data_IF_953257915707
#
_entry.id   IF_953257915707
#
_cell.length_a   1.000
_cell.length_b   1.000
_cell.length_c   1.000
_cell.angle_alpha   90.00
_cell.angle_beta   90.00
_cell.angle_gamma   90.00
#
_symmetry.space_group_name_H-M   'P 1'
#
loop_
_entity.id
_entity.type
_entity.pdbx_description
1 polymer ?
#
# COMPACT_ATOMS: atom_id res chain seq x y z
N UNK A 1 14.49 16.43 -11.79
CA UNK A 1 15.48 16.18 -10.35
C UNK A 1 14.45 15.91 -9.61
N UNK A 2 14.37 14.80 -8.65
CA UNK A 2 14.32 14.45 -7.27
C UNK A 2 13.82 16.28 -6.69
N UNK A 3 12.67 16.34 -6.18
CA UNK A 3 12.65 17.56 -5.09
C UNK A 3 13.10 17.53 -4.38
N UNK A 4 14.25 18.49 -3.93
CA UNK A 4 15.38 18.74 -2.67
C UNK A 4 14.63 18.81 -1.36
N UNK A 5 13.00 19.11 -1.74
CA UNK A 5 12.29 19.26 -0.03
C UNK A 5 12.18 17.95 0.29
N UNK A 6 12.56 17.81 1.78
CA UNK A 6 11.91 16.86 2.75
C UNK A 6 10.92 16.71 3.21
N UNK A 7 10.06 15.18 3.19
CA UNK A 7 8.84 15.61 3.35
C UNK A 7 8.27 15.97 4.14
N UNK A 8 9.42 16.25 5.69
CA UNK A 8 9.24 16.76 7.14
C UNK A 8 9.33 18.93 7.30
N UNK A 9 9.39 18.70 5.24
CA UNK A 9 9.26 20.76 5.64
C UNK A 9 8.12 21.45 4.53
N UNK A 10 7.26 20.26 4.43
CA UNK A 10 6.34 20.08 3.18
C UNK A 10 5.82 20.95 4.68
N UNK A 11 4.26 21.75 3.85
CA UNK A 11 2.86 22.19 4.46
C UNK A 11 2.30 21.52 5.31
N UNK A 12 1.77 20.15 4.45
CA UNK A 12 1.19 19.08 5.06
C UNK A 12 1.90 18.23 5.77
N UNK A 13 3.50 18.33 6.11
CA UNK A 13 3.53 17.71 7.41
C UNK A 13 3.46 18.65 8.84
N UNK A 14 3.56 20.13 8.11
CA UNK A 14 4.01 21.47 9.25
C UNK A 14 2.42 21.16 10.12
N UNK A 15 1.13 20.78 8.46
CA UNK A 15 0.05 20.94 9.30
C UNK A 15 -0.48 19.72 9.85
N UNK A 16 -0.25 18.41 9.81
CA UNK A 16 -0.27 17.62 11.15
C UNK A 16 0.05 17.83 11.81
N UNK A 17 1.62 18.33 12.26
CA UNK A 17 2.34 18.45 13.58
C UNK A 17 1.78 19.53 14.42
N UNK A 18 1.32 20.47 13.40
CA UNK A 18 0.34 21.75 14.37
C UNK A 18 -1.00 20.98 15.02
N UNK A 19 -1.04 20.03 14.11
CA UNK A 19 -3.12 19.49 14.66
C UNK A 19 -2.76 18.66 15.94
N UNK A 20 -1.13 17.97 16.02
CA UNK A 20 -1.32 16.97 17.22
C UNK A 20 -1.10 17.77 18.27
N UNK A 21 -1.36 18.97 18.46
CA UNK A 21 -2.11 19.65 19.93
C UNK A 21 -2.99 19.83 19.93
N UNK A 22 -4.16 19.73 18.43
CA UNK A 22 -5.52 19.62 19.11
C UNK A 22 -5.97 18.06 19.26
N UNK A 23 -5.24 17.15 18.88
CA UNK A 23 -5.14 15.62 19.23
C UNK A 23 -5.42 15.36 20.42
N UNK A 24 -3.93 15.52 21.12
CA UNK A 24 -3.79 15.81 22.55
C UNK A 24 -4.43 16.18 23.28
N UNK A 25 -5.35 17.25 23.31
CA UNK A 25 -7.12 17.46 23.75
C UNK A 25 -7.92 16.59 24.20
N UNK A 26 -7.89 15.40 22.95
CA UNK A 26 -8.86 14.40 23.23
C UNK A 26 -8.56 13.29 23.77
N UNK A 27 -9.22 12.32 24.28
CA UNK A 27 -9.00 11.24 24.70
C UNK A 27 -9.88 10.25 24.01
N UNK A 28 -8.88 8.86 23.51
CA UNK A 28 -9.70 8.03 22.19
C UNK A 28 -11.26 7.18 23.02
N UNK A 29 -11.32 7.65 24.36
CA UNK A 29 -12.80 6.88 25.10
C UNK A 29 -13.30 7.71 24.91
N UNK A 30 -13.21 9.35 24.50
CA UNK A 30 -14.64 10.23 24.09
C UNK A 30 -14.19 10.16 22.41
N UNK A 31 -13.56 9.71 21.58
CA UNK A 31 -13.27 9.62 20.24
C UNK A 31 -14.48 8.39 20.15
N UNK A 32 -14.23 7.46 21.20
CA UNK A 32 -15.45 6.29 20.75
C UNK A 32 -16.74 6.24 20.99
N UNK A 33 -17.29 7.50 21.90
CA UNK A 33 -18.38 7.53 21.78
C UNK A 33 -19.23 8.23 20.59
N UNK A 34 -18.06 8.61 19.82
CA UNK A 34 -18.98 9.44 18.75
C UNK A 34 -19.10 7.88 17.42
N UNK A 35 -20.57 7.36 17.64
CA UNK A 35 -20.61 6.39 16.59
C UNK A 35 -20.27 7.04 15.18
N UNK A 36 -20.49 8.22 14.65
CA UNK A 36 -20.83 8.66 13.45
C UNK A 36 -19.33 8.64 12.84
N UNK A 37 -18.42 8.84 13.40
CA UNK A 37 -16.81 8.96 13.42
C UNK A 37 -16.49 7.44 13.75
N UNK A 38 -16.94 6.64 14.36
CA UNK A 38 -16.55 5.21 14.25
C UNK A 38 -17.03 4.66 12.97
N UNK A 39 -18.55 4.47 12.41
CA UNK A 39 -18.52 4.40 11.55
C UNK A 39 -17.05 4.48 10.14
N UNK A 40 -17.44 5.70 9.81
CA UNK A 40 -16.55 6.41 9.42
C UNK A 40 -14.88 5.88 8.88
N UNK A 41 -14.77 5.08 10.28
CA UNK A 41 -13.27 4.62 10.37
C UNK A 41 -13.44 3.26 9.94
N UNK A 42 -14.38 2.41 9.11
CA UNK A 42 -14.36 1.57 9.45
C UNK A 42 -14.70 0.86 7.54
N UNK A 43 -14.06 0.25 7.34
CA UNK A 43 -13.70 -0.48 5.90
C UNK A 43 -13.59 -2.08 5.61
N UNK A 44 -14.42 -2.21 4.51
CA UNK A 44 -14.86 -3.59 4.21
C UNK A 44 -14.32 -3.80 2.64
N UNK A 45 -13.45 -4.57 2.35
CA UNK A 45 -13.19 -4.84 0.83
C UNK A 45 -12.65 -6.61 0.50
N UNK A 46 -13.19 -6.83 -0.35
CA UNK A 46 -12.74 -8.46 -0.25
C UNK A 46 -13.04 -9.30 0.79
N UNK A 47 -13.80 -9.33 1.65
CA UNK A 47 -14.13 -9.95 2.96
C UNK A 47 -13.42 -9.50 3.97
N UNK A 48 -12.58 -8.93 3.84
CA UNK A 48 -11.35 -7.37 4.70
C UNK A 48 -11.95 -6.53 5.19
N UNK A 49 -11.95 -7.12 6.81
CA UNK A 49 -12.40 -6.05 7.54
C UNK A 49 -11.54 -5.03 7.94
N UNK A 50 -11.49 -3.92 7.98
CA UNK A 50 -10.30 -2.76 8.78
C UNK A 50 -11.07 -1.91 9.67
N UNK A 51 -11.00 -2.04 10.94
CA UNK A 51 -11.64 -1.44 11.61
C UNK A 51 -10.17 -0.11 12.40
N UNK A 52 -9.91 0.64 11.99
CA UNK A 52 -8.88 1.89 12.83
C UNK A 52 -9.70 3.15 13.38
N UNK A 53 -11.11 2.58 14.12
CA UNK A 53 -11.97 4.03 14.94
C UNK A 53 -10.95 3.96 15.86
N UNK A 54 -10.04 3.09 17.06
CA UNK A 54 -9.05 2.95 17.88
C UNK A 54 -7.99 3.70 17.61
N UNK A 55 -7.52 4.47 16.57
CA UNK A 55 -6.59 5.49 16.34
C UNK A 55 -7.00 6.49 17.39
N UNK A 56 -6.19 7.39 18.10
CA UNK A 56 -6.13 8.39 18.32
C UNK A 56 -6.08 9.74 17.40
N UNK A 57 -7.30 9.71 16.50
CA UNK A 57 -7.42 10.76 15.38
C UNK A 57 -8.78 10.76 14.84
N UNK A 58 -9.23 12.24 14.05
CA UNK A 58 -10.63 12.18 13.97
C UNK A 58 -10.60 12.40 12.34
N UNK A 59 -11.60 12.85 11.59
CA UNK A 59 -11.79 12.58 9.90
C UNK A 59 -10.92 14.08 9.83
N UNK A 60 -10.36 14.92 10.35
CA UNK A 60 -9.61 15.84 9.90
C UNK A 60 -7.79 15.66 10.27
N UNK A 61 -7.52 14.40 11.19
CA UNK A 61 -6.91 14.02 10.96
C UNK A 61 -6.44 12.64 9.95
N UNK A 62 -7.38 12.25 9.47
CA UNK A 62 -7.21 11.47 8.15
C UNK A 62 -6.88 12.23 7.17
N UNK A 63 -7.99 13.70 6.74
CA UNK A 63 -7.82 14.46 5.40
C UNK A 63 -6.73 15.10 5.29
N UNK A 64 -5.59 15.19 6.80
CA UNK A 64 -4.56 15.78 7.07
C UNK A 64 -3.44 14.67 6.47
N UNK A 65 -3.50 13.07 6.99
CA UNK A 65 -2.42 12.15 6.66
C UNK A 65 -2.93 11.63 5.01
N UNK A 66 -3.79 12.27 4.61
CA UNK A 66 -3.93 11.67 3.24
C UNK A 66 -3.20 12.98 1.93
N UNK A 67 -3.32 14.48 2.99
CA UNK A 67 -2.77 15.51 2.06
C UNK A 67 -0.78 15.55 2.24
N UNK A 68 -0.30 14.25 3.23
CA UNK A 68 0.84 13.91 3.38
C UNK A 68 0.86 12.99 2.59
N UNK A 69 0.86 12.38 2.45
CA UNK A 69 0.40 11.38 1.07
C UNK A 69 0.47 11.24 -0.30
N UNK A 70 -0.51 12.58 -0.63
CA UNK A 70 -0.22 13.27 -1.86
C UNK A 70 1.21 14.07 -1.74
N UNK A 71 1.28 15.20 -1.30
CA UNK A 71 2.35 15.45 -1.52
C UNK A 71 3.62 14.65 -1.09
N UNK A 72 3.88 13.48 -0.67
CA UNK A 72 5.06 12.45 -0.57
C UNK A 72 4.97 11.82 -2.08
N UNK A 73 3.86 12.12 -2.87
CA UNK A 73 3.99 11.94 -4.63
C UNK A 73 3.26 9.65 -3.96
N UNK A 74 2.46 9.51 -3.80
CA UNK A 74 2.39 7.98 -2.57
C UNK A 74 1.81 7.23 -3.89
N UNK A 75 0.91 7.79 -4.65
CA UNK A 75 0.21 7.14 -5.64
C UNK A 75 0.93 6.66 -6.98
N UNK A 76 1.96 7.82 -7.28
CA UNK A 76 2.66 8.15 -8.18
C UNK A 76 4.28 6.73 -8.16
N UNK A 77 4.54 7.00 -6.95
CA UNK A 77 5.89 5.69 -6.24
C UNK A 77 4.77 4.25 -6.40
N UNK A 78 3.37 4.05 -5.99
CA UNK A 78 3.31 2.92 -6.22
C UNK A 78 2.76 2.26 -7.56
N UNK A 79 2.43 3.72 -8.64
CA UNK A 79 2.50 3.47 -9.92
C UNK A 79 3.83 2.80 -10.53
N UNK A 80 4.91 3.76 -9.83
CA UNK A 80 6.29 3.33 -10.46
C UNK A 80 6.60 1.92 -10.09
N UNK A 81 6.18 1.28 -8.93
CA UNK A 81 6.47 0.06 -8.81
C UNK A 81 5.80 -0.76 -9.55
N UNK A 82 4.52 -0.54 -9.58
CA UNK A 82 3.69 -1.80 -10.28
C UNK A 82 4.03 -1.42 -12.35
N UNK A 83 4.51 -0.43 -12.57
CA UNK A 83 5.56 -0.38 -13.67
C UNK A 83 6.45 -0.81 -14.21
N UNK A 84 7.43 -1.39 -13.25
CA UNK A 84 8.83 -1.94 -13.07
C UNK A 84 9.43 -1.17 -13.40
N UNK A 85 9.08 0.30 -12.76
CA UNK A 85 11.22 1.21 -12.54
C UNK A 85 11.52 0.57 -11.49
N UNK A 86 12.76 0.58 -11.97
CA UNK A 86 13.73 0.74 -11.00
C UNK A 86 13.61 1.48 -9.18
N UNK A 87 12.96 1.31 -9.09
CA UNK A 87 12.54 1.66 -7.71
C UNK A 87 13.28 1.57 -6.31
N UNK A 88 13.93 0.35 -6.85
CA UNK A 88 15.07 0.10 -5.55
C UNK A 88 16.61 0.65 -5.89
N UNK A 89 16.75 1.69 -5.20
CA UNK A 89 17.88 2.80 -6.08
C UNK A 89 19.57 2.66 -5.59
N UNK A 90 19.49 1.54 -4.78
CA UNK A 90 20.55 1.08 -4.04
C UNK A 90 20.99 0.35 -4.40
N UNK A 91 20.37 -0.63 -5.46
CA UNK A 91 20.85 -1.67 -6.44
C UNK A 91 20.59 -1.70 -7.53
N UNK A 92 19.71 -0.68 -8.13
CA UNK A 92 18.91 -0.50 -9.37
C UNK A 92 18.02 -1.75 -10.29
N UNK A 93 17.06 -2.09 -9.90
CA UNK A 93 16.31 -2.73 -9.61
C UNK A 93 14.64 -2.84 -9.70
N UNK A 94 14.20 -3.11 -10.14
CA UNK A 94 12.45 -3.23 -10.24
C UNK A 94 12.14 -3.98 -8.88
N UNK A 95 10.78 -3.40 -8.55
CA UNK A 95 10.36 -4.64 -7.39
C UNK A 95 9.03 -4.64 -8.06
N UNK A 96 9.02 -6.07 -8.37
CA UNK A 96 8.11 -6.68 -8.85
C UNK A 96 6.96 -7.80 -8.12
N UNK A 97 6.79 -8.06 -6.63
CA UNK A 97 6.59 -9.28 -5.87
C UNK A 97 4.98 -9.02 -6.35
N UNK A 98 4.04 -8.04 -6.46
CA UNK A 98 3.01 -8.08 -7.26
C UNK A 98 2.64 -8.77 -8.40
N UNK A 99 3.90 -9.12 -9.34
CA UNK A 99 3.74 -10.31 -10.71
C UNK A 99 3.60 -11.32 -10.12
N UNK A 100 4.19 -12.03 -9.39
CA UNK A 100 4.21 -13.09 -8.27
C UNK A 100 3.07 -13.72 -8.16
N UNK A 101 1.46 -12.95 -8.11
CA UNK A 101 0.47 -13.04 -7.71
C UNK A 101 -0.88 -12.52 -8.80
N UNK A 102 -0.50 -12.09 -10.05
CA UNK A 102 -1.35 -11.44 -10.63
C UNK A 102 -1.61 -12.43 -11.61
N UNK A 103 -3.01 -12.19 -12.26
CA UNK A 103 -4.04 -12.91 -13.08
C UNK A 103 -2.65 -13.00 -14.58
N UNK A 104 -3.12 -14.14 -15.37
CA UNK A 104 -2.36 -14.73 -16.02
C UNK A 104 -2.25 -13.85 -17.79
N UNK A 105 -3.32 -13.23 -17.38
CA UNK A 105 -3.29 -12.01 -18.64
C UNK A 105 -2.67 -10.73 -18.40
N UNK A 106 -2.31 -10.20 -17.22
CA UNK A 106 -1.73 -9.28 -16.78
C UNK A 106 -0.42 -9.11 -18.05
N UNK A 107 0.29 -7.81 -17.68
CA UNK A 107 0.93 -7.52 -18.14
C UNK A 107 2.19 -6.47 -17.00
N UNK A 108 3.00 -7.19 -16.88
CA UNK A 108 3.87 -6.22 -15.53
C UNK A 108 5.16 -6.31 -15.85
N UNK A 109 6.01 -5.40 -16.65
CA UNK A 109 7.38 -5.54 -17.58
C UNK A 109 8.10 -4.86 -16.49
N UNK A 110 9.47 -5.62 -16.23
CA UNK A 110 10.90 -5.10 -15.79
C UNK A 110 11.94 -5.07 -16.94
N UNK A 111 12.64 -4.15 -17.29
CA UNK A 111 13.37 -3.75 -18.34
C UNK A 111 13.08 -4.04 -19.98
N UNK A 112 12.06 -3.52 -20.28
CA UNK A 112 11.07 -3.97 -21.35
C UNK A 112 10.69 -5.26 -21.57
N UNK A 113 10.96 -6.14 -20.56
CA UNK A 113 10.09 -7.91 -20.74
C UNK A 113 9.50 -8.21 -19.99
N UNK A 114 7.92 -8.53 -20.30
CA UNK A 114 6.62 -8.98 -19.66
C UNK A 114 7.19 -10.15 -18.46
N UNK A 115 7.20 -10.40 -17.36
CA UNK A 115 7.74 -11.45 -16.41
C UNK A 115 6.20 -12.00 -15.92
N UNK A 116 5.16 -12.07 -16.59
CA UNK A 116 4.05 -12.74 -15.88
C UNK A 116 4.12 -14.02 -16.72
N UNK A 117 4.40 -13.75 -17.74
CA UNK A 117 4.22 -15.59 -18.63
C UNK A 117 5.63 -16.70 -17.80
N UNK A 118 6.67 -15.88 -17.52
CA UNK A 118 7.84 -16.91 -16.67
C UNK A 118 7.62 -17.24 -15.53
N UNK A 119 7.00 -16.26 -14.74
CA UNK A 119 5.98 -16.57 -13.18
C UNK A 119 4.88 -17.60 -13.44
N UNK A 120 4.18 -17.50 -14.58
CA UNK A 120 3.15 -19.00 -14.90
C UNK A 120 3.55 -20.07 -15.03
N UNK A 121 5.22 -20.19 -15.94
CA UNK A 121 5.85 -20.97 -16.76
C UNK A 121 6.04 -21.99 -15.11
N UNK A 122 6.40 -21.23 -14.31
CA UNK A 122 6.87 -21.71 -12.75
C UNK A 122 5.58 -22.26 -12.03
N UNK A 123 4.74 -21.43 -11.81
CA UNK A 123 3.35 -22.03 -11.03
C UNK A 123 2.82 -23.14 -12.06
N UNK A 124 3.09 -23.01 -13.08
CA UNK A 124 2.40 -24.65 -13.92
C UNK A 124 3.07 -25.79 -13.62
N UNK A 125 4.56 -25.48 -13.41
CA UNK A 125 5.27 -26.50 -13.22
C UNK A 125 5.30 -27.07 -11.41
N UNK A 126 5.00 -26.01 -10.59
CA UNK A 126 4.55 -26.36 -9.06
C UNK A 126 3.30 -27.19 -9.18
N UNK A 127 2.54 -26.70 -9.41
CA UNK A 127 1.05 -27.35 -9.87
C UNK A 127 1.35 -28.51 -10.45
N UNK A 128 1.77 -28.76 -11.40
CA UNK A 128 1.78 -30.22 -11.74
C UNK A 128 2.69 -31.09 -10.91
N UNK A 129 3.71 -30.91 -10.33
CA UNK A 129 4.54 -31.46 -9.38
C UNK A 129 3.67 -31.56 -8.36
N UNK A 130 3.08 -30.72 -8.00
CA UNK A 130 2.15 -31.07 -6.33
C UNK A 130 0.79 -31.88 -6.82
N UNK A 131 0.55 -31.69 -7.70
CA UNK A 131 -0.54 -32.87 -8.35
C UNK A 131 0.01 -34.48 -7.96
N UNK A 132 0.58 -34.54 -8.72
CA UNK A 132 1.28 -35.75 -8.89
C UNK A 132 1.92 -36.80 -7.23
N UNK A 133 2.86 -35.37 -6.84
CA UNK A 133 2.71 -35.98 -4.99
C UNK A 133 1.18 -36.28 -4.21
N UNK A 134 0.79 -35.34 -4.25
CA UNK A 134 -0.89 -35.62 -3.67
C UNK A 134 -1.97 -36.41 -4.18
N UNK A 135 -1.48 -36.55 -5.94
CA UNK A 135 -2.52 -38.12 -6.11
C UNK A 135 -1.70 -39.12 -6.39
N UNK A 136 0.03 -39.21 -5.20
CA UNK A 136 0.62 -40.78 -5.39
C UNK A 136 1.15 -41.14 -6.31
N UNK A 137 0.92 -40.30 -7.85
CA UNK A 137 1.69 -40.53 -8.62
C UNK A 137 3.00 -40.55 -8.86
N UNK A 138 3.81 -40.06 -8.15
CA UNK A 138 5.33 -39.82 -8.10
C UNK A 138 5.72 -40.97 -7.31
#
# INVERSE_FOLDING_TARGET
MASSTLICETQPWKALKAHVEDIKKTHLRDLMGDSERCKSMMLEFDGLFLDYSRQCGNQDTMAKLLELAEAAHLKEKIGKMYSGEHINSTEDRSVLHVALRAPRDAVMSSDGVNVVPEVWKVLDKINEFSEKIRSGSW
#
